data_IF_974913005807
#
_entry.id   IF_974913005807
#
_cell.length_a   1.000
_cell.length_b   1.000
_cell.length_c   1.000
_cell.angle_alpha   90.00
_cell.angle_beta   90.00
_cell.angle_gamma   90.00
#
_symmetry.space_group_name_H-M   'P 1'
#
loop_
_entity.id
_entity.type
_entity.pdbx_description
1 polymer ?
#
# COMPACT_ATOMS: atom_id res chain seq x y z
N UNK A 1 -17.28 -9.87 -5.71
CA UNK A 1 -17.71 -8.68 -5.39
C UNK A 1 -17.04 -7.71 -5.58
N UNK A 2 -17.91 -6.39 -5.93
CA UNK A 2 -16.85 -5.01 -7.23
C UNK A 2 -16.20 -4.89 -5.82
N UNK A 3 -14.76 -3.54 -5.86
CA UNK A 3 -14.16 -2.90 -4.91
C UNK A 3 -15.05 -2.20 -4.01
N UNK A 4 -16.25 -1.68 -4.69
CA UNK A 4 -17.17 -0.64 -4.21
C UNK A 4 -17.83 -1.24 -3.26
N UNK A 5 -18.34 -2.55 -3.40
CA UNK A 5 -18.71 -3.54 -2.16
C UNK A 5 -18.32 -4.05 -1.18
N UNK A 6 -17.19 -3.74 -1.57
CA UNK A 6 -15.97 -4.18 -0.22
C UNK A 6 -15.55 -3.32 0.79
N UNK A 7 -15.37 -1.88 -0.09
CA UNK A 7 -15.07 -0.31 1.07
C UNK A 7 -16.47 -0.14 1.35
N UNK A 8 -17.66 -0.63 1.22
CA UNK A 8 -19.20 -0.47 1.90
C UNK A 8 -19.38 -1.23 2.54
N UNK A 9 -18.63 -2.64 2.84
CA UNK A 9 -18.98 -3.31 3.92
C UNK A 9 -17.54 -3.38 5.03
N UNK A 10 -16.57 -2.07 4.40
CA UNK A 10 -15.60 -1.78 5.43
C UNK A 10 -15.88 -1.35 6.76
N UNK A 11 -15.22 -1.76 7.45
CA UNK A 11 -15.31 -0.82 9.00
C UNK A 11 -13.93 -0.11 9.21
N UNK A 12 -13.87 0.84 9.26
CA UNK A 12 -12.91 1.83 10.10
C UNK A 12 -12.46 1.52 11.43
N UNK A 13 -11.10 1.51 11.36
CA UNK A 13 -11.07 0.94 12.86
C UNK A 13 -10.91 2.71 13.60
N UNK A 14 -10.79 3.81 12.99
CA UNK A 14 -10.27 4.81 13.49
C UNK A 14 -10.37 6.42 12.57
N UNK A 15 -10.96 7.55 13.12
CA UNK A 15 -11.22 8.80 12.64
C UNK A 15 -10.77 8.92 10.77
N UNK A 16 -9.40 8.95 10.96
CA UNK A 16 -8.53 9.05 9.51
C UNK A 16 -9.39 7.84 8.40
N UNK A 17 -9.31 6.67 8.66
CA UNK A 17 -10.19 5.65 7.92
C UNK A 17 -11.08 5.68 7.60
N UNK A 18 -12.30 6.36 8.52
CA UNK A 18 -13.83 6.52 8.39
C UNK A 18 -13.92 7.90 7.26
N UNK A 19 -12.49 8.76 7.77
CA UNK A 19 -12.82 9.99 6.31
C UNK A 19 -12.15 9.72 4.82
N UNK A 20 -11.31 9.01 5.06
CA UNK A 20 -10.42 8.36 3.77
C UNK A 20 -11.45 7.00 3.18
N UNK A 21 -12.04 6.78 3.46
CA UNK A 21 -12.84 5.95 2.96
C UNK A 21 -14.56 6.54 2.32
N UNK A 22 -14.99 7.59 3.07
CA UNK A 22 -15.67 8.32 2.28
C UNK A 22 -15.25 9.53 1.21
N UNK A 23 -14.14 9.51 1.06
CA UNK A 23 -13.44 10.39 0.03
C UNK A 23 -13.34 9.21 -1.15
N UNK A 24 -12.52 8.17 -0.72
CA UNK A 24 -12.58 6.84 -1.77
C UNK A 24 -13.55 6.27 -2.38
N UNK A 25 -15.29 6.53 -1.56
CA UNK A 25 -16.06 5.89 -1.88
C UNK A 25 -16.79 6.76 -2.88
N UNK A 26 -16.61 8.15 -2.52
CA UNK A 26 -16.93 9.23 -3.24
C UNK A 26 -16.69 9.51 -4.82
N UNK A 27 -15.24 8.97 -4.54
CA UNK A 27 -13.95 8.97 -6.09
C UNK A 27 -14.52 7.96 -6.54
N UNK A 28 -14.58 6.71 -5.94
CA UNK A 28 -15.00 5.29 -7.26
C UNK A 28 -16.66 5.72 -7.49
N UNK A 29 -17.59 6.39 -7.04
CA UNK A 29 -18.58 6.82 -7.54
C UNK A 29 -18.73 7.48 -8.92
N UNK A 30 -18.47 8.78 -8.73
CA UNK A 30 -18.14 10.10 -8.98
C UNK A 30 -17.15 10.21 -10.63
N UNK A 31 -15.84 9.12 -10.83
CA UNK A 31 -14.65 9.39 -11.61
C UNK A 31 -14.49 8.21 -12.54
N UNK A 32 -14.82 7.98 -13.35
CA UNK A 32 -14.94 6.53 -14.24
C UNK A 32 -13.42 6.65 -14.39
N UNK A 33 -12.32 7.53 -13.67
CA UNK A 33 -10.89 7.49 -14.71
C UNK A 33 -9.92 7.21 -13.60
N UNK A 34 -10.88 7.42 -12.23
CA UNK A 34 -9.92 6.78 -11.21
C UNK A 34 -9.03 5.99 -11.18
N UNK A 35 -9.43 4.65 -11.98
CA UNK A 35 -8.29 3.80 -11.72
C UNK A 35 -7.30 3.62 -12.86
N UNK A 36 -7.19 4.89 -13.32
CA UNK A 36 -6.24 5.64 -14.07
C UNK A 36 -4.88 6.50 -13.73
N UNK A 37 -3.97 6.73 -13.88
CA UNK A 37 -3.27 8.02 -13.91
C UNK A 37 -3.56 9.03 -14.91
N UNK A 38 -4.70 8.90 -15.55
CA UNK A 38 -4.86 10.12 -17.14
C UNK A 38 -6.10 10.92 -15.65
N UNK A 39 -6.14 10.20 -14.51
CA UNK A 39 -7.09 11.14 -13.72
C UNK A 39 -5.84 11.67 -12.61
N UNK A 40 -5.75 13.06 -13.36
CA UNK A 40 -4.53 13.87 -12.94
C UNK A 40 -4.85 14.46 -11.33
N UNK A 41 -5.73 14.39 -10.48
CA UNK A 41 -6.45 14.76 -9.72
C UNK A 41 -6.23 13.63 -8.14
N UNK A 42 -6.81 12.32 -8.66
CA UNK A 42 -6.58 11.31 -8.10
C UNK A 42 -6.54 9.78 -8.48
N UNK A 43 -6.22 9.56 -8.18
CA UNK A 43 -6.24 8.00 -9.11
C UNK A 43 -6.34 6.76 -7.50
N UNK A 44 -6.64 5.41 -7.88
CA UNK A 44 -6.68 4.21 -7.17
C UNK A 44 -4.81 3.68 -7.49
N UNK A 45 -4.98 3.60 -6.19
CA UNK A 45 -3.62 2.41 -5.87
C UNK A 45 -3.84 1.30 -4.69
N UNK A 46 -2.73 0.86 -5.47
CA UNK A 46 -2.61 -0.10 -3.79
C UNK A 46 -1.38 -0.69 -3.67
N UNK A 47 -1.77 -0.57 -2.10
CA UNK A 47 0.03 -1.34 -0.93
C UNK A 47 -0.05 -2.78 -0.89
N UNK A 48 0.70 -3.26 -0.05
CA UNK A 48 0.76 -4.42 0.71
C UNK A 48 1.89 -4.11 2.20
N UNK A 49 0.38 -4.76 3.33
CA UNK A 49 1.69 -4.52 4.41
C UNK A 49 2.10 -6.19 4.60
N UNK A 50 3.11 -6.62 3.96
CA UNK A 50 3.81 -8.27 4.10
C UNK A 50 4.02 -8.29 4.79
N UNK A 51 3.75 -9.53 5.33
CA UNK A 51 4.46 -10.30 6.96
C UNK A 51 5.14 -11.56 6.52
N UNK A 52 5.65 -12.58 7.31
CA UNK A 52 6.45 -13.23 7.03
C UNK A 52 5.34 -14.56 7.89
N UNK A 53 5.35 -15.61 7.84
CA UNK A 53 4.47 -16.41 7.87
C UNK A 53 4.21 -16.93 9.85
N UNK A 54 5.27 -16.23 10.33
CA UNK A 54 5.47 -16.07 12.09
C UNK A 54 5.08 -14.63 12.63
N UNK A 55 4.82 -13.30 11.62
CA UNK A 55 4.60 -12.30 11.44
C UNK A 55 5.37 -11.35 12.57
N UNK A 56 6.17 -11.75 12.38
CA UNK A 56 7.78 -11.78 13.48
C UNK A 56 8.19 -10.36 12.50
N UNK A 57 8.00 -10.54 10.97
CA UNK A 57 9.01 -9.33 10.16
C UNK A 57 7.24 -9.13 9.46
N UNK A 58 8.10 -7.42 9.09
CA UNK A 58 7.45 -6.75 7.64
C UNK A 58 8.22 -6.72 6.82
N UNK A 59 8.24 -6.57 5.56
CA UNK A 59 8.97 -6.38 3.84
C UNK A 59 8.98 -5.16 3.50
N UNK A 60 9.65 -4.32 3.82
CA UNK A 60 9.91 -2.71 3.10
C UNK A 60 10.97 -2.61 1.99
N UNK A 61 10.75 -2.30 1.06
CA UNK A 61 11.33 -1.14 -0.03
C UNK A 61 11.93 -0.02 0.48
N UNK A 62 13.21 0.55 0.33
CA UNK A 62 13.89 1.87 0.09
C UNK A 62 13.77 2.28 -1.05
N UNK A 63 12.67 3.51 -0.97
CA UNK A 63 11.99 4.27 -2.57
C UNK A 63 13.02 4.79 -2.83
N UNK A 64 13.64 5.15 -3.98
CA UNK A 64 14.83 6.26 -4.89
C UNK A 64 13.91 7.62 -4.56
N UNK A 65 12.93 7.54 -4.96
CA UNK A 65 12.48 8.74 -4.56
C UNK A 65 12.02 9.81 -3.39
N UNK A 66 11.65 8.46 -2.61
CA UNK A 66 10.92 9.51 -1.27
C UNK A 66 11.86 9.67 -0.42
N UNK A 67 13.28 8.56 -0.71
CA UNK A 67 14.34 8.09 -0.03
C UNK A 67 14.43 7.37 1.83
N UNK A 68 12.86 6.74 1.44
CA UNK A 68 12.45 6.09 2.43
C UNK A 68 12.28 4.79 2.42
N UNK A 69 11.93 3.93 3.67
CA UNK A 69 11.83 2.69 3.49
C UNK A 69 10.45 2.89 3.58
N UNK A 70 9.69 2.03 3.07
CA UNK A 70 8.44 2.12 2.70
C UNK A 70 7.58 0.47 2.47
N UNK A 71 6.25 0.56 2.56
CA UNK A 71 5.57 -0.81 1.94
C UNK A 71 5.43 -0.71 0.67
N UNK A 72 5.47 -1.86 -0.18
CA UNK A 72 4.93 -2.27 -1.24
C UNK A 72 3.89 -1.83 -2.35
N UNK A 73 3.91 -1.53 -3.27
CA UNK A 73 2.62 -1.18 -3.67
C UNK A 73 2.89 -0.02 -4.96
N UNK A 74 1.83 0.22 -5.82
CA UNK A 74 1.80 0.53 -6.94
C UNK A 74 0.67 1.57 -7.13
N UNK A 75 0.30 1.84 -8.36
CA UNK A 75 -0.76 2.13 -9.44
C UNK A 75 -1.50 1.07 -9.69
N UNK A 76 -3.06 0.91 -9.53
CA UNK A 76 -4.16 0.37 -10.29
C UNK A 76 -3.69 0.28 -12.19
N UNK A 77 -3.33 1.50 -12.47
CA UNK A 77 -2.81 1.75 -13.90
C UNK A 77 -4.28 1.21 -14.96
N UNK A 78 -5.64 1.31 -14.10
CA UNK A 78 -6.50 0.59 -15.31
C UNK A 78 -7.13 -1.20 -14.52
N UNK A 79 -6.22 -1.74 -13.76
CA UNK A 79 -6.71 -2.79 -13.16
C UNK A 79 -7.56 -2.27 -11.65
N UNK A 80 -9.09 -2.97 -11.89
CA UNK A 80 -9.38 -2.96 -10.73
C UNK A 80 -9.73 -4.16 -9.36
N UNK A 81 -8.66 -4.84 -9.89
CA UNK A 81 -8.59 -6.00 -8.88
C UNK A 81 -7.55 -5.20 -8.26
N UNK A 82 -7.65 -4.51 -7.35
CA UNK A 82 -6.55 -3.93 -6.49
C UNK A 82 -5.69 -5.08 -5.17
N UNK A 83 -6.40 -6.36 -5.09
CA UNK A 83 -5.62 -7.37 -4.69
C UNK A 83 -4.41 -7.66 -5.40
N UNK A 84 -4.87 -8.44 -6.31
CA UNK A 84 -3.76 -8.40 -7.71
C UNK A 84 -2.97 -7.59 -7.85
N UNK A 85 -3.10 -6.22 -8.22
CA UNK A 85 -1.96 -5.21 -8.28
C UNK A 85 -1.45 -5.59 -7.04
N UNK A 86 -1.94 -5.11 -5.82
CA UNK A 86 -0.90 -5.35 -4.22
C UNK A 86 0.38 -6.54 -4.41
N UNK A 87 -0.32 -7.68 -5.17
CA UNK A 87 0.58 -9.17 -4.72
C UNK A 87 1.77 -8.99 -5.88
N UNK A 88 1.45 -8.03 -7.12
CA UNK A 88 2.57 -8.33 -8.40
C UNK A 88 3.49 -7.30 -8.18
N UNK A 89 3.17 -5.54 -6.99
CA UNK A 89 3.89 -4.82 -6.71
C UNK A 89 4.75 -5.32 -6.12
N UNK A 90 4.13 -6.68 -4.63
CA UNK A 90 5.14 -7.20 -3.63
C UNK A 90 5.98 -8.03 -4.70
N UNK A 91 5.97 -8.82 -5.72
CA UNK A 91 6.66 -9.56 -6.27
C UNK A 91 7.21 -9.25 -7.33
N UNK A 92 7.14 -7.80 -7.96
CA UNK A 92 8.14 -6.90 -8.81
C UNK A 92 8.67 -6.13 -8.32
N UNK A 93 8.75 -6.04 -7.02
CA UNK A 93 9.62 -5.00 -6.18
C UNK A 93 10.64 -5.87 -5.08
N UNK A 94 10.44 -7.08 -4.85
CA UNK A 94 11.12 -7.31 -4.06
C UNK A 94 11.50 -8.93 -4.66
N UNK A 95 11.21 -9.49 -5.79
CA UNK A 95 11.89 -10.68 -6.45
C UNK A 95 10.88 -11.95 -5.83
N UNK A 96 10.54 -12.22 -4.81
CA UNK A 96 9.48 -13.16 -3.50
C UNK A 96 8.29 -13.02 -4.36
N UNK A 97 8.16 -14.21 -4.99
CA UNK A 97 7.26 -15.09 -6.10
C UNK A 97 6.55 -15.00 -5.12
N UNK A 98 6.86 -16.35 -4.01
CA UNK A 98 5.45 -16.45 -3.08
C UNK A 98 4.93 -15.80 -2.41
N UNK A 99 4.05 -15.04 -2.50
CA UNK A 99 3.00 -14.38 -2.35
C UNK A 99 1.58 -14.44 -1.99
N UNK A 100 0.82 -14.58 -1.16
CA UNK A 100 -0.61 -14.69 -0.74
C UNK A 100 -0.92 -13.99 0.22
N UNK A 101 -2.81 -13.59 -0.01
CA UNK A 101 -3.08 -13.09 1.12
C UNK A 101 -3.76 -13.29 2.26
N UNK A 102 -3.71 -12.65 3.30
CA UNK A 102 -3.89 -13.50 5.07
C UNK A 102 -5.29 -13.46 4.87
N UNK A 103 -5.88 -12.22 4.47
CA UNK A 103 -7.01 -12.10 4.02
C UNK A 103 -7.33 -11.19 2.72
N UNK A 104 -8.24 -11.94 1.75
CA UNK A 104 -8.93 -11.40 0.34
C UNK A 104 -9.46 -10.18 0.62
N UNK A 105 -9.39 -9.59 1.13
CA UNK A 105 -10.39 -8.14 1.16
C UNK A 105 -9.64 -6.84 1.76
N UNK A 106 -10.09 -5.53 1.66
CA UNK A 106 -9.20 -4.45 2.06
C UNK A 106 -8.89 -4.70 3.67
N UNK A 107 -7.92 -4.64 3.91
CA UNK A 107 -6.99 -4.65 5.05
C UNK A 107 -7.07 -3.39 5.84
N UNK A 108 -6.62 -2.26 4.96
CA UNK A 108 -6.89 -0.69 5.52
C UNK A 108 -6.87 0.43 4.12
N UNK A 109 -7.26 1.21 4.01
CA UNK A 109 -7.29 2.57 3.31
C UNK A 109 -6.90 3.79 3.61
N UNK A 110 -6.15 4.21 2.76
CA UNK A 110 -5.64 5.52 3.34
C UNK A 110 -5.67 6.46 1.98
N UNK A 111 -6.03 7.94 2.54
CA UNK A 111 -5.89 9.49 1.03
C UNK A 111 -4.72 9.79 1.17
N UNK A 112 -3.57 9.23 0.76
CA UNK A 112 -2.12 9.72 0.51
C UNK A 112 -1.81 10.95 -0.41
N UNK A 113 -1.37 12.03 0.09
CA UNK A 113 -0.94 13.41 -0.91
C UNK A 113 0.71 13.09 -1.35
N UNK A 114 0.07 13.29 -2.91
CA UNK A 114 1.73 13.24 -3.52
C UNK A 114 1.99 14.74 -4.06
N UNK A 115 2.83 15.04 -3.07
CA UNK A 115 3.57 16.12 -4.40
C UNK A 115 4.50 16.61 -5.91
N UNK A 116 3.71 17.57 -5.61
CA UNK A 116 4.07 18.31 -7.55
C UNK A 116 5.67 17.79 -7.94
N UNK A 117 6.11 16.75 -8.65
CA UNK A 117 7.40 16.43 -9.19
C UNK A 117 7.88 16.23 -10.84
N UNK A 118 9.06 15.86 -11.17
CA UNK A 118 9.31 15.74 -12.35
C UNK A 118 8.90 13.95 -12.35
N UNK A 119 8.82 13.22 -13.79
CA UNK A 119 8.70 12.20 -13.93
C UNK A 119 9.22 12.64 -15.49
N UNK A 120 10.39 11.23 -15.32
CA UNK A 120 10.82 11.65 -17.19
C UNK A 120 10.79 12.57 -18.03
N UNK A 121 10.88 13.76 -17.57
CA UNK A 121 11.32 15.32 -17.89
C UNK A 121 9.86 16.42 -18.04
N UNK A 122 8.52 15.78 -17.58
CA UNK A 122 7.24 16.03 -17.54
C UNK A 122 6.93 16.61 -15.82
N UNK A 123 6.43 17.37 -15.77
CA UNK A 123 6.25 18.11 -14.47
C UNK A 123 4.78 17.33 -14.55
N UNK A 124 4.38 16.87 -13.36
CA UNK A 124 3.28 15.90 -12.77
C UNK A 124 2.72 16.73 -11.18
N UNK A 125 1.50 17.42 -11.52
CA UNK A 125 1.11 18.34 -10.50
C UNK A 125 0.75 17.44 -9.10
N UNK A 126 1.01 17.94 -8.09
CA UNK A 126 0.17 17.08 -6.45
C UNK A 126 -1.34 17.24 -7.02
N UNK A 127 -1.79 15.51 -6.10
CA UNK A 127 -2.21 14.89 -6.63
C UNK A 127 -2.91 14.20 -5.56
N UNK A 128 -3.87 13.01 -5.53
CA UNK A 128 -4.17 12.03 -4.55
C UNK A 128 -3.88 11.01 -4.81
N UNK A 129 -3.48 9.89 -3.92
CA UNK A 129 -3.74 8.40 -4.26
C UNK A 129 -4.75 8.07 -3.19
N UNK A 130 -5.63 7.44 -3.47
CA UNK A 130 -6.84 6.77 -3.33
C UNK A 130 -5.99 5.62 -2.94
N UNK A 131 -5.31 4.71 -1.82
CA UNK A 131 -4.94 3.81 -1.72
C UNK A 131 -5.58 2.48 -0.97
N UNK A 132 -5.97 1.40 -0.88
CA UNK A 132 -6.09 0.37 -0.60
C UNK A 132 -4.93 -0.37 -0.07
N UNK A 133 -4.89 -1.31 1.04
CA UNK A 133 -3.85 -1.79 1.50
C UNK A 133 -3.97 -3.83 2.00
N UNK A 134 -3.65 -4.28 1.54
CA UNK A 134 -4.02 -5.61 1.60
C UNK A 134 -2.81 -6.32 2.35
N UNK A 135 -3.29 -7.30 3.81
CA UNK A 135 -2.55 -7.98 4.42
C UNK A 135 -1.55 -9.35 3.37
N UNK A 136 -0.56 -8.96 3.13
CA UNK A 136 -0.01 -10.29 2.37
C UNK A 136 1.07 -11.64 3.40
N UNK A 137 1.15 -12.37 3.07
CA UNK A 137 2.43 -13.01 3.57
C UNK A 137 2.98 -13.47 2.39
N UNK A 138 4.30 -13.62 2.78
CA UNK A 138 5.64 -13.96 2.05
C UNK A 138 6.84 -14.92 2.82
N UNK A 139 7.70 -15.74 2.41
CA UNK A 139 8.47 -16.66 2.87
C UNK A 139 9.63 -15.67 3.03
N UNK A 140 9.81 -15.42 4.25
CA UNK A 140 11.07 -14.32 4.71
C UNK A 140 12.63 -15.72 4.42
N UNK A 141 12.12 -16.97 4.24
CA UNK A 141 13.19 -17.76 4.10
C UNK A 141 13.89 -17.36 2.46
N UNK A 142 12.95 -17.00 1.81
CA UNK A 142 13.73 -16.40 0.47
C UNK A 142 14.40 -15.17 0.34
N UNK A 143 15.94 -15.00 -0.32
CA UNK A 143 16.12 -13.38 0.50
C UNK A 143 15.62 -12.48 -0.97
N UNK A 144 14.87 -11.69 -0.04
CA UNK A 144 15.07 -10.43 -1.13
C UNK A 144 15.51 -9.69 -2.47
N UNK A 145 15.06 -9.24 -3.50
CA UNK A 145 15.93 -8.84 -4.56
C UNK A 145 15.14 -7.20 -4.26
N UNK A 146 16.16 -6.15 -5.25
CA UNK A 146 16.20 -5.01 -5.24
C UNK A 146 15.14 -4.81 -6.56
N UNK A 147 14.99 -4.05 -7.23
CA UNK A 147 14.29 -3.56 -8.55
C UNK A 147 15.23 -2.17 -8.46
N UNK A 148 15.80 -2.50 -9.22
CA UNK A 148 17.14 -0.70 -9.63
C UNK A 148 16.29 0.28 -10.25
N UNK A 149 15.07 0.01 -11.24
CA UNK A 149 13.98 0.59 -11.50
C UNK A 149 13.31 1.59 -10.65
N UNK A 150 13.07 0.96 -9.29
CA UNK A 150 12.16 1.40 -8.64
C UNK A 150 12.74 1.66 -7.21
N UNK A 151 13.78 0.93 -6.59
CA UNK A 151 14.32 0.35 -5.15
C UNK A 151 15.72 -0.10 -5.35
N UNK A 152 16.30 0.60 -4.29
CA UNK A 152 17.70 0.45 -4.08
C UNK A 152 17.83 -0.34 -2.84
N UNK A 153 16.92 -1.10 -2.22
CA UNK A 153 17.26 -1.72 -0.98
C UNK A 153 15.85 -2.86 -0.92
N UNK A 154 15.62 -4.39 -0.35
CA UNK A 154 14.19 -4.64 0.16
C UNK A 154 14.84 -5.49 1.52
N UNK A 155 13.73 -5.06 2.28
CA UNK A 155 14.74 -6.15 4.02
C UNK A 155 13.26 -6.08 4.49
N UNK A 156 13.57 -7.13 5.40
CA UNK A 156 13.24 -8.05 6.06
C UNK A 156 13.19 -6.62 8.31
N UNK A 157 11.92 -6.09 8.72
CA UNK A 157 11.96 -5.28 9.71
C UNK A 157 11.51 -6.06 10.81
N UNK A 158 11.64 -5.80 12.07
CA UNK A 158 10.52 -6.16 12.99
C UNK A 158 9.47 -5.50 12.75
N UNK A 159 8.17 -5.17 13.11
CA UNK A 159 7.12 -4.24 13.24
C UNK A 159 7.43 -2.98 13.95
N UNK A 160 8.20 -2.82 14.76
CA UNK A 160 8.81 -1.88 14.99
C UNK A 160 9.56 -0.95 14.73
N UNK A 161 10.49 -1.88 14.53
CA UNK A 161 11.69 -1.46 13.03
C UNK A 161 11.31 -0.86 12.00
N UNK A 162 10.06 -1.56 11.45
CA UNK A 162 9.30 -1.16 10.36
C UNK A 162 8.65 0.19 10.42
N UNK A 163 8.52 0.93 11.29
CA UNK A 163 7.92 2.19 11.66
C UNK A 163 9.32 2.92 11.76
N UNK A 164 10.22 2.57 12.81
CA UNK A 164 11.23 3.93 12.51
C UNK A 164 12.17 3.42 11.31
N UNK A 165 12.25 2.89 10.62
CA UNK A 165 13.21 2.72 9.10
C UNK A 165 12.05 3.99 8.33
N UNK A 166 11.46 4.41 8.04
CA UNK A 166 9.98 5.37 7.49
C UNK A 166 10.87 6.65 8.03
N UNK A 167 11.36 7.37 7.36
CA UNK A 167 11.66 9.07 6.99
C UNK A 167 10.16 9.73 6.76
N UNK A 168 9.05 9.35 6.31
CA UNK A 168 7.99 9.96 6.18
C UNK A 168 7.12 9.90 7.99
N UNK A 169 7.00 11.37 8.35
CA UNK A 169 6.19 11.54 9.34
C UNK A 169 5.03 10.75 9.62
N UNK A 170 3.94 11.21 8.46
CA UNK A 170 2.32 10.90 8.64
C UNK A 170 2.66 9.14 8.37
N UNK A 171 3.50 8.25 7.89
CA UNK A 171 3.63 7.11 7.58
C UNK A 171 4.03 6.77 9.26
N UNK A 172 5.12 7.20 9.63
CA UNK A 172 5.66 6.74 11.06
C UNK A 172 5.00 7.05 11.88
N UNK A 173 4.18 7.86 12.12
CA UNK A 173 3.73 8.33 13.46
C UNK A 173 1.95 8.17 13.07
N UNK A 174 1.26 7.47 12.17
CA UNK A 174 -0.48 7.23 11.75
C UNK A 174 -0.34 6.15 10.95
N UNK A 175 0.10 5.92 10.10
CA UNK A 175 -0.15 4.35 9.10
C UNK A 175 0.26 3.27 9.47
N UNK A 176 2.03 3.14 9.72
CA UNK A 176 2.35 2.00 10.18
C UNK A 176 1.86 1.80 11.40
N UNK A 177 2.35 2.34 12.37
CA UNK A 177 1.62 1.84 13.90
C UNK A 177 0.08 1.78 14.10
N UNK A 178 -0.86 2.31 13.28
CA UNK A 178 -2.21 0.98 12.60
C UNK A 178 -2.04 -0.24 12.22
N UNK A 179 -1.28 -0.32 11.09
CA UNK A 179 -1.12 -1.46 10.56
C UNK A 179 -0.82 -2.55 11.39
N UNK A 180 0.53 -2.32 11.74
CA UNK A 180 0.35 -3.40 12.89
C UNK A 180 -0.21 -3.34 13.58
N UNK A 181 -1.23 -2.67 14.88
CA UNK A 181 -2.38 -2.82 16.12
C UNK A 181 -3.00 -3.79 15.23
N UNK A 182 -3.69 -3.67 13.75
CA UNK A 182 -4.22 -4.19 12.88
C UNK A 182 -4.21 -5.48 12.34
N UNK A 183 -2.66 -5.88 11.89
CA UNK A 183 -2.24 -6.97 11.85
C UNK A 183 -2.32 -8.15 13.39
N UNK A 184 -1.67 -7.50 14.44
CA UNK A 184 -2.21 -8.28 15.52
C UNK A 184 -3.42 -8.43 16.33
N UNK A 185 -4.54 -7.62 15.92
CA UNK A 185 -5.55 -7.85 16.10
C UNK A 185 -6.47 -9.02 15.18
N UNK A 186 -6.05 -9.01 14.41
CA UNK A 186 -6.47 -9.62 13.11
C UNK A 186 -6.11 -11.66 13.29
N UNK A 187 -4.94 -11.67 14.10
CA UNK A 187 -4.21 -12.62 14.80
C UNK A 187 -5.36 -13.72 15.39
N UNK A 188 -5.55 -13.06 16.39
CA UNK A 188 -6.39 -13.22 17.61
C UNK A 188 -8.18 -13.36 17.24
N UNK A 189 -8.50 -13.81 16.00
CA UNK A 189 -10.14 -14.42 15.28
C UNK A 189 -9.65 -16.13 15.09
#
# INVERSE_FOLDING_TARGET
MSLIDQLSDYHPCNSQEASDLLLILSCLKNRPEVFSRSDRLCHMTASAWTVNPSRSKVLLAYHNIYHSWAWLGGHADGNEDLLHVAMCEVQEESGIRSVSPIIPVPFSVEVLTVDGHFRHGEYVSSHLHLNVTYLLEADDSIPPAENPDENSGVSWFSPADAVSASAEPWFRNAIYPKLNQKMYSAINI
#
